data_IF_789486466963
#
_entry.id   IF_789486466963
#
_cell.length_a   1.000
_cell.length_b   1.000
_cell.length_c   1.000
_cell.angle_alpha   90.00
_cell.angle_beta   90.00
_cell.angle_gamma   90.00
#
_symmetry.space_group_name_H-M   'P 1'
#
loop_
_entity.id
_entity.type
_entity.pdbx_description
1 polymer ?
#
# COMPACT_ATOMS: atom_id res chain seq x y z
N UNK A 1 3.07 26.88 -7.67
CA UNK A 1 3.51 25.59 -7.27
C UNK A 1 2.15 25.21 -6.60
N UNK A 2 1.12 24.37 -7.12
CA UNK A 2 0.06 23.95 -6.31
C UNK A 2 0.30 22.49 -5.87
N UNK A 3 0.75 22.66 -4.79
CA UNK A 3 1.30 21.19 -4.29
C UNK A 3 -0.11 20.55 -4.01
N UNK A 4 -0.19 19.51 -4.78
CA UNK A 4 -1.64 18.97 -5.22
C UNK A 4 -1.53 17.51 -3.69
N UNK A 5 -1.88 17.83 -2.24
CA UNK A 5 -1.88 17.12 -1.00
C UNK A 5 -3.55 15.98 -1.90
N UNK A 6 -3.36 14.50 -1.86
CA UNK A 6 -3.70 13.72 -2.00
C UNK A 6 -3.67 12.92 -0.81
N UNK A 7 -4.55 13.04 0.45
CA UNK A 7 -4.30 12.14 1.46
C UNK A 7 -5.68 11.15 1.58
N UNK A 8 -5.51 9.99 1.68
CA UNK A 8 -6.44 8.83 1.49
C UNK A 8 -6.28 8.13 3.32
N UNK A 9 -7.31 7.37 3.82
CA UNK A 9 -7.61 6.82 4.78
C UNK A 9 -8.17 5.61 4.16
N UNK A 10 -8.30 4.69 4.54
CA UNK A 10 -8.80 3.04 4.49
C UNK A 10 -8.85 2.05 5.82
N UNK A 11 -10.16 1.79 5.82
CA UNK A 11 -10.32 0.93 6.53
C UNK A 11 -11.12 -0.62 6.21
N UNK A 12 -10.32 -1.64 6.29
CA UNK A 12 -11.20 -2.86 5.75
C UNK A 12 -10.39 -3.89 6.56
N UNK A 13 -10.64 -4.95 5.71
CA UNK A 13 -10.32 -6.78 5.65
C UNK A 13 -9.07 -6.71 4.67
N UNK A 14 -8.28 -7.65 5.35
CA UNK A 14 -7.07 -7.74 4.66
C UNK A 14 -7.86 -9.24 3.29
N UNK A 15 -7.66 -8.52 2.25
CA UNK A 15 -8.21 -9.65 1.22
C UNK A 15 -7.32 -10.97 1.03
N UNK A 16 -6.22 -11.05 0.66
CA UNK A 16 -5.44 -11.99 0.77
C UNK A 16 -3.99 -12.05 1.61
N UNK A 17 -2.89 -12.99 1.76
CA UNK A 17 -1.76 -12.72 2.93
C UNK A 17 -0.82 -11.40 1.57
N UNK A 18 -0.22 -10.80 2.74
CA UNK A 18 0.98 -10.23 2.38
C UNK A 18 1.96 -9.98 2.26
N UNK A 19 2.22 -9.73 0.63
CA UNK A 19 3.34 -10.17 -0.41
C UNK A 19 4.77 -8.78 -0.06
N UNK A 20 5.71 -9.53 0.43
CA UNK A 20 6.60 -8.86 0.49
C UNK A 20 7.73 -8.87 -0.39
N UNK A 21 8.59 -8.26 -0.59
CA UNK A 21 9.33 -8.27 -2.32
C UNK A 21 10.32 -7.58 -2.20
N UNK A 22 11.64 -7.79 -2.01
CA UNK A 22 12.86 -6.69 -1.98
C UNK A 22 13.31 -5.95 -3.25
N UNK A 23 13.10 -4.34 -3.26
CA UNK A 23 14.01 -4.75 -4.99
C UNK A 23 15.08 -4.66 -4.93
N UNK A 24 15.76 -4.21 -6.26
CA UNK A 24 17.06 -4.41 -6.77
C UNK A 24 17.68 -2.91 -5.73
N UNK A 25 16.94 -1.97 -5.81
CA UNK A 25 17.75 -0.83 -5.58
C UNK A 25 18.08 -1.25 -3.19
N UNK A 26 17.66 -1.86 -2.78
CA UNK A 26 17.58 -2.38 -1.44
C UNK A 26 16.48 -1.67 -0.59
N UNK A 27 15.61 -1.72 -1.07
CA UNK A 27 14.33 -1.11 -0.85
C UNK A 27 13.17 -2.48 -0.43
N UNK A 28 12.83 -2.61 0.82
CA UNK A 28 11.73 -3.74 1.15
C UNK A 28 10.37 -2.97 0.49
N UNK A 29 9.38 -3.40 -0.34
CA UNK A 29 8.17 -3.25 -1.00
C UNK A 29 7.02 -4.55 -0.45
N UNK A 30 5.90 -4.17 0.11
CA UNK A 30 4.74 -4.35 0.81
C UNK A 30 3.42 -4.32 0.21
N UNK A 31 3.08 -5.03 -0.12
CA UNK A 31 1.96 -5.24 -0.93
C UNK A 31 0.69 -5.91 -0.12
N UNK A 32 -0.31 -5.19 0.07
CA UNK A 32 -1.49 -5.29 1.11
C UNK A 32 -3.07 -5.08 0.44
N UNK A 33 -3.61 -6.02 0.09
CA UNK A 33 -4.53 -6.24 -0.51
C UNK A 33 -5.91 -5.97 0.68
N UNK A 34 -6.72 -4.61 0.60
CA UNK A 34 -7.79 -4.23 1.40
C UNK A 34 -9.36 -4.39 0.54
N UNK A 35 -10.06 -5.52 1.34
CA UNK A 35 -11.27 -5.64 0.89
C UNK A 35 -12.01 -4.54 2.10
N UNK A 36 -12.50 -3.35 1.23
CA UNK A 36 -13.35 -2.40 1.77
C UNK A 36 -14.85 -2.46 1.32
N UNK A 37 -16.18 -2.41 2.03
CA UNK A 37 -17.00 -2.40 1.59
C UNK A 37 -17.88 -0.82 1.46
#
# INVERSE_FOLDING_TARGET
MKTLKNRVQLIGHLGADPEITELTDGKTVAKLSLATS
#
